data_IF_248168830164
#
_entry.id   IF_248168830164
#
_cell.length_a   1.000
_cell.length_b   1.000
_cell.length_c   1.000
_cell.angle_alpha   90.00
_cell.angle_beta   90.00
_cell.angle_gamma   90.00
#
_symmetry.space_group_name_H-M   'P 1'
#
loop_
_entity.id
_entity.type
_entity.pdbx_description
1 polymer ?
#
# COMPACT_ATOMS: atom_id res chain seq x y z
N UNK A 1 -19.49 -5.18 -19.86
CA UNK A 1 -20.59 -4.16 -19.93
C UNK A 1 -21.01 -2.92 -19.49
N UNK A 2 -20.51 -2.62 -18.50
CA UNK A 2 -20.77 -1.86 -17.54
C UNK A 2 -19.52 -0.42 -18.01
N UNK A 3 -18.84 -0.63 -18.76
CA UNK A 3 -18.02 0.67 -19.43
C UNK A 3 -18.50 1.51 -20.13
N UNK A 4 -19.89 1.71 -21.08
CA UNK A 4 -20.21 2.29 -22.45
C UNK A 4 -21.73 3.34 -21.69
N UNK A 5 -22.41 3.34 -19.73
CA UNK A 5 -23.66 3.47 -19.72
C UNK A 5 -22.72 4.20 -18.76
N UNK A 6 -22.79 5.98 -19.07
CA UNK A 6 -22.55 6.88 -18.04
C UNK A 6 -23.17 6.69 -16.73
N UNK A 7 -23.00 7.03 -15.23
CA UNK A 7 -22.79 6.87 -13.97
C UNK A 7 -24.48 7.81 -14.07
N UNK A 8 -25.22 6.41 -14.00
CA UNK A 8 -26.92 7.17 -13.81
C UNK A 8 -27.20 6.83 -12.39
N UNK A 9 -28.35 6.82 -12.01
CA UNK A 9 -29.23 7.19 -10.94
C UNK A 9 -29.85 5.91 -10.60
N UNK A 10 -29.59 4.63 -11.29
CA UNK A 10 -29.83 3.48 -11.32
C UNK A 10 -28.90 2.53 -10.85
N UNK A 11 -27.51 3.09 -11.29
CA UNK A 11 -26.13 2.41 -10.62
C UNK A 11 -26.37 2.99 -9.28
N UNK A 12 -26.70 3.97 -8.57
CA UNK A 12 -26.28 4.91 -7.54
C UNK A 12 -27.56 4.19 -6.82
N UNK A 13 -28.73 3.80 -6.95
CA UNK A 13 -29.51 3.28 -5.95
C UNK A 13 -29.76 1.98 -5.85
N UNK A 14 -28.64 0.84 -7.10
CA UNK A 14 -27.96 -0.18 -6.69
C UNK A 14 -26.58 0.08 -5.58
N UNK A 15 -26.07 0.72 -5.83
CA UNK A 15 -24.71 0.41 -5.20
C UNK A 15 -25.75 1.02 -3.68
N UNK A 16 -27.01 1.75 -3.50
CA UNK A 16 -27.46 2.81 -2.60
C UNK A 16 -28.21 1.41 -1.73
N UNK A 17 -28.94 0.59 -2.42
CA UNK A 17 -29.53 -0.34 -1.94
C UNK A 17 -29.58 -2.04 -1.00
N UNK A 18 -29.36 -0.98 0.30
CA UNK A 18 -29.05 -1.95 1.15
C UNK A 18 -30.09 -3.10 1.64
N UNK A 19 -30.97 -3.21 0.86
CA UNK A 19 -31.90 -4.47 0.89
C UNK A 19 -30.97 -5.75 0.19
N UNK A 20 -30.05 -5.58 -0.91
CA UNK A 20 -29.58 -6.84 -1.38
C UNK A 20 -27.96 -6.95 -0.61
N UNK A 21 -27.47 -6.33 0.74
CA UNK A 21 -26.40 -6.50 0.95
C UNK A 21 -25.08 -6.60 0.47
N UNK A 22 -25.13 -5.83 -0.67
CA UNK A 22 -24.04 -6.07 -1.54
C UNK A 22 -22.98 -5.19 -1.08
N UNK A 23 -23.12 -3.97 -0.53
CA UNK A 23 -22.24 -3.13 -0.12
C UNK A 23 -21.51 -3.53 0.92
N UNK A 24 -22.81 -3.78 1.93
CA UNK A 24 -22.37 -3.99 3.01
C UNK A 24 -21.58 -5.66 3.04
N UNK A 25 -22.05 -6.58 2.30
CA UNK A 25 -21.42 -8.04 2.23
C UNK A 25 -20.13 -8.16 1.47
N UNK A 26 -19.93 -6.63 0.39
CA UNK A 26 -18.92 -6.78 -0.29
C UNK A 26 -17.61 -6.35 0.21
N UNK A 27 -17.95 -5.55 1.05
CA UNK A 27 -17.12 -4.70 2.28
C UNK A 27 -16.62 -5.85 3.21
N UNK A 28 -17.25 -6.44 3.58
CA UNK A 28 -16.95 -7.81 4.73
C UNK A 28 -16.45 -8.64 4.17
N UNK A 29 -16.82 -8.96 2.62
CA UNK A 29 -16.09 -9.98 1.93
C UNK A 29 -14.56 -9.81 1.55
N UNK A 30 -14.54 -8.66 1.61
CA UNK A 30 -13.36 -7.71 1.51
C UNK A 30 -12.37 -8.17 2.56
N UNK A 31 -12.74 -7.52 4.06
CA UNK A 31 -12.39 -7.84 4.95
C UNK A 31 -11.86 -9.37 5.41
N UNK A 32 -12.82 -10.29 4.74
CA UNK A 32 -12.82 -11.71 5.09
C UNK A 32 -11.54 -12.25 4.49
N UNK A 33 -11.32 -11.87 2.77
CA UNK A 33 -10.21 -12.27 2.17
C UNK A 33 -8.79 -12.30 2.42
N UNK A 34 -8.83 -11.10 3.68
CA UNK A 34 -7.38 -10.51 4.36
C UNK A 34 -7.20 -12.26 5.35
N UNK A 35 -8.43 -12.73 6.09
CA UNK A 35 -8.50 -13.33 6.98
C UNK A 35 -8.42 -15.06 6.18
N UNK A 36 -9.02 -15.00 5.02
CA UNK A 36 -8.96 -16.33 4.38
C UNK A 36 -6.98 -16.62 3.77
N UNK A 37 -6.47 -15.43 3.36
CA UNK A 37 -5.09 -15.51 3.13
C UNK A 37 -4.88 -15.77 3.88
N UNK A 38 -4.42 -15.57 5.25
CA UNK A 38 -3.81 -16.25 6.57
C UNK A 38 -4.16 -17.30 6.89
N UNK A 39 -5.62 -17.78 6.71
CA UNK A 39 -5.66 -19.03 6.96
C UNK A 39 -5.17 -20.15 5.99
N UNK A 40 -4.73 -19.64 4.91
CA UNK A 40 -4.46 -20.39 4.08
C UNK A 40 -2.56 -20.45 4.40
N UNK A 41 -2.37 -19.24 4.34
CA UNK A 41 -0.84 -19.22 5.23
C UNK A 41 -0.33 -19.92 6.07
N UNK A 42 -0.86 -20.19 7.02
CA UNK A 42 -0.72 -21.16 8.09
C UNK A 42 -0.88 -22.20 7.75
N UNK A 43 -1.69 -22.79 7.17
CA UNK A 43 -2.00 -24.48 6.58
C UNK A 43 -0.66 -24.76 5.40
N UNK A 44 -0.06 -23.98 4.61
CA UNK A 44 0.67 -24.55 3.90
C UNK A 44 2.11 -23.77 4.07
N UNK A 45 2.04 -23.16 5.01
CA UNK A 45 3.55 -22.81 4.98
C UNK A 45 3.84 -23.31 6.32
N UNK A 46 5.11 -23.89 6.17
CA UNK A 46 6.11 -24.17 5.79
C UNK A 46 5.60 -25.49 5.04
N UNK A 47 4.33 -26.10 5.09
CA UNK A 47 4.43 -27.61 4.60
C UNK A 47 4.27 -27.71 2.83
N UNK A 48 4.14 -26.72 2.38
CA UNK A 48 3.79 -26.78 0.80
C UNK A 48 5.04 -25.43 0.11
N UNK A 49 5.17 -24.53 0.78
CA UNK A 49 5.56 -23.28 0.37
C UNK A 49 6.96 -22.74 1.89
N UNK A 50 7.91 -23.09 1.51
CA UNK A 50 8.91 -22.70 2.58
C UNK A 50 8.92 -20.90 3.08
N UNK A 51 9.24 -20.82 4.08
CA UNK A 51 9.49 -19.75 5.12
C UNK A 51 10.23 -18.47 3.57
N UNK A 52 9.47 -17.36 4.19
CA UNK A 52 10.21 -16.55 2.72
C UNK A 52 11.28 -15.35 3.68
N UNK A 53 11.66 -16.14 4.90
CA UNK A 53 12.42 -15.39 5.58
C UNK A 53 12.88 -13.84 5.15
N UNK A 54 11.98 -13.04 5.08
CA UNK A 54 12.10 -11.70 5.14
C UNK A 54 12.10 -11.36 2.92
N UNK A 55 12.00 -12.37 2.14
CA UNK A 55 11.90 -12.04 1.35
C UNK A 55 11.13 -11.02 0.53
N UNK A 56 9.98 -11.14 0.62
CA UNK A 56 8.86 -10.29 0.27
C UNK A 56 9.35 -8.59 0.77
N UNK A 57 10.04 -8.49 2.40
CA UNK A 57 10.28 -7.04 2.55
C UNK A 57 11.37 -6.68 1.45
N UNK A 58 12.20 -7.35 0.95
CA UNK A 58 13.34 -6.82 0.58
C UNK A 58 12.87 -7.03 -1.07
N UNK A 59 12.23 -7.52 -1.75
CA UNK A 59 11.22 -7.30 -2.62
C UNK A 59 10.61 -5.90 -2.61
N UNK A 60 10.07 -5.49 -1.67
CA UNK A 60 9.39 -4.34 -1.42
C UNK A 60 10.06 -3.09 -1.75
N UNK A 61 11.71 -3.31 -1.22
CA UNK A 61 12.38 -2.20 -0.79
C UNK A 61 12.95 -1.76 -2.83
N UNK A 62 13.12 -3.30 -2.96
CA UNK A 62 13.80 -3.60 -4.94
C UNK A 62 12.63 -3.35 -5.53
N UNK A 63 11.41 -3.15 -5.58
CA UNK A 63 10.00 -3.00 -6.12
C UNK A 63 10.14 -1.47 -6.92
N UNK A 64 10.87 -0.43 -6.13
CA UNK A 64 10.60 0.76 -6.51
C UNK A 64 11.94 0.87 -8.06
N UNK A 65 12.58 0.31 -8.11
CA UNK A 65 13.33 -0.30 -9.84
C UNK A 65 12.65 -1.56 -10.54
N UNK A 66 11.70 -0.48 -11.69
CA UNK A 66 11.20 -1.40 -12.47
C UNK A 66 11.91 -2.67 -13.34
N UNK A 67 11.38 -3.62 -13.45
CA UNK A 67 12.06 -4.58 -13.60
C UNK A 67 13.13 -6.26 -12.75
N UNK A 68 14.21 -4.96 -11.67
CA UNK A 68 15.21 -5.58 -11.29
C UNK A 68 14.34 -6.62 -10.11
N UNK A 69 13.58 -6.67 -9.72
CA UNK A 69 12.98 -7.90 -8.85
C UNK A 69 12.58 -9.49 -10.04
N UNK A 70 11.97 -9.07 -11.16
CA UNK A 70 11.86 -10.23 -12.03
C UNK A 70 12.39 -10.90 -12.38
N UNK A 71 13.75 -10.08 -12.22
CA UNK A 71 15.03 -10.97 -12.52
C UNK A 71 15.64 -11.58 -11.70
N UNK A 72 15.21 -11.86 -9.85
CA UNK A 72 15.72 -12.63 -8.92
C UNK A 72 15.00 -13.21 -8.54
N UNK A 73 14.96 -14.61 -9.00
CA UNK A 73 14.00 -15.58 -8.75
C UNK A 73 12.99 -15.82 -7.03
N UNK A 74 14.07 -15.72 -6.41
CA UNK A 74 14.38 -15.55 -4.91
C UNK A 74 13.27 -14.28 -4.07
N UNK A 75 13.57 -13.31 -5.21
CA UNK A 75 13.01 -11.63 -5.11
C UNK A 75 11.22 -12.16 -5.32
N UNK A 76 11.24 -12.40 -6.83
CA UNK A 76 10.00 -12.61 -7.44
C UNK A 76 9.04 -13.42 -6.89
N UNK A 77 9.03 -14.69 -6.12
CA UNK A 77 8.84 -15.56 -4.95
C UNK A 77 7.81 -14.36 -4.28
N UNK A 78 8.87 -13.54 -3.44
CA UNK A 78 8.21 -12.89 -2.42
C UNK A 78 7.33 -11.12 -2.55
N UNK A 79 7.51 -11.41 -4.34
CA UNK A 79 6.15 -10.12 -4.23
C UNK A 79 4.63 -10.70 -4.48
N UNK A 80 4.46 -11.87 -4.31
CA UNK A 80 2.91 -12.29 -4.56
C UNK A 80 3.39 -13.66 -4.07
N UNK A 81 3.40 -13.90 -2.79
CA UNK A 81 3.89 -15.05 -1.97
C UNK A 81 2.66 -15.96 -2.38
N UNK A 82 1.25 -15.52 -2.31
CA UNK A 82 0.23 -16.09 -2.47
C UNK A 82 0.31 -16.89 -3.16
N UNK A 83 0.46 -16.66 -4.31
CA UNK A 83 0.67 -17.33 -5.30
C UNK A 83 1.45 -18.46 -5.81
N UNK A 84 1.91 -18.80 -4.54
CA UNK A 84 2.38 -20.01 -4.15
C UNK A 84 1.61 -21.07 -3.63
N UNK A 85 1.06 -20.40 -3.40
CA UNK A 85 -0.37 -21.53 -2.05
C UNK A 85 -0.66 -22.13 -3.25
N UNK A 86 -1.60 -23.50 -2.79
CA UNK A 86 -2.01 -24.49 -4.08
C UNK A 86 -3.56 -24.13 -4.20
N UNK A 87 -4.19 -23.15 -3.15
CA UNK A 87 -5.09 -22.77 -4.74
C UNK A 87 -5.30 -21.59 -5.17
N UNK A 88 -4.13 -21.02 -5.27
CA UNK A 88 -3.90 -20.26 -6.56
C UNK A 88 -4.94 -18.86 -6.18
N UNK A 89 -4.93 -18.27 -4.70
CA UNK A 89 -6.04 -17.87 -4.21
C UNK A 89 -5.89 -16.32 -4.32
N UNK A 90 -7.18 -15.60 -5.65
CA UNK A 90 -6.89 -14.38 -6.09
C UNK A 90 -7.50 -13.55 -5.07
N UNK A 91 -7.34 -13.73 -3.51
CA UNK A 91 -7.85 -13.14 -1.98
C UNK A 91 -6.35 -12.06 -1.59
N UNK A 92 -5.63 -11.80 -2.80
CA UNK A 92 -4.59 -10.58 -2.45
C UNK A 92 -3.85 -11.41 -1.15
N UNK A 93 -3.09 -10.32 -0.64
CA UNK A 93 -2.50 -10.46 0.27
C UNK A 93 -3.17 -10.21 1.48
N UNK A 94 -2.64 -10.52 3.14
CA UNK A 94 -2.52 -10.12 4.35
C UNK A 94 -1.06 -10.05 4.84
N UNK A 95 -1.49 -8.60 5.64
CA UNK A 95 -0.67 -7.91 6.69
C UNK A 95 0.07 -9.22 7.06
N UNK A 96 -0.74 -9.67 8.37
CA UNK A 96 -0.79 -10.70 9.19
C UNK A 96 -0.01 -11.85 8.51
N UNK A 97 -0.69 -12.86 7.45
CA UNK A 97 -0.15 -13.65 6.69
C UNK A 97 1.45 -13.04 6.02
N UNK A 98 1.49 -12.41 5.51
CA UNK A 98 3.00 -12.02 4.91
C UNK A 98 4.08 -12.03 6.08
N UNK A 99 3.60 -11.62 6.97
CA UNK A 99 4.49 -11.62 8.82
C UNK A 99 4.26 -13.23 9.05
N UNK A 100 3.40 -14.05 8.90
CA UNK A 100 3.36 -15.21 9.14
C UNK A 100 4.35 -16.56 8.15
N UNK A 101 4.26 -15.70 6.97
CA UNK A 101 4.74 -16.42 5.64
C UNK A 101 6.22 -16.22 5.69
N UNK A 102 7.31 -15.01 6.23
CA UNK A 102 8.68 -14.37 6.70
C UNK A 102 8.79 -15.14 7.60
N UNK A 103 8.36 -15.21 9.11
CA UNK A 103 8.71 -15.60 10.15
C UNK A 103 7.79 -16.51 10.86
N UNK A 104 6.82 -16.88 10.73
CA UNK A 104 5.63 -17.72 11.12
C UNK A 104 5.37 -16.77 12.35
N UNK A 105 5.21 -17.62 13.63
CA UNK A 105 5.06 -16.93 14.85
C UNK A 105 5.57 -16.14 15.37
N UNK A 106 6.81 -15.68 14.93
CA UNK A 106 7.57 -14.54 15.56
C UNK A 106 7.42 -13.09 14.77
N UNK A 107 6.28 -13.65 13.73
CA UNK A 107 5.58 -11.99 12.95
C UNK A 107 4.83 -11.92 13.70
N UNK A 108 4.39 -12.00 14.83
CA UNK A 108 4.12 -11.33 16.14
C UNK A 108 5.03 -9.99 16.48
N UNK A 109 6.14 -10.25 16.67
CA UNK A 109 6.52 -9.09 16.74
C UNK A 109 6.43 -8.06 16.08
N UNK A 110 6.68 -8.49 14.67
CA UNK A 110 6.69 -7.31 13.86
C UNK A 110 4.84 -6.64 13.39
N UNK A 111 4.22 -7.60 13.66
CA UNK A 111 2.98 -6.76 14.05
C UNK A 111 2.76 -5.72 15.57
N UNK A 112 3.25 -5.85 16.29
CA UNK A 112 3.66 -5.38 17.48
C UNK A 112 4.42 -3.69 17.04
N UNK A 113 6.00 -4.01 16.48
CA UNK A 113 6.45 -2.97 15.43
C UNK A 113 5.99 -2.00 14.54
N UNK A 114 4.91 -2.64 13.85
CA UNK A 114 4.00 -1.90 12.78
C UNK A 114 3.25 -1.20 13.28
N UNK A 115 2.57 -1.81 14.47
CA UNK A 115 1.26 -0.43 15.47
C UNK A 115 2.12 0.24 16.03
N UNK A 116 3.03 0.14 16.51
CA UNK A 116 4.58 1.38 17.18
C UNK A 116 4.33 2.62 15.95
N UNK A 117 4.74 2.07 14.86
CA UNK A 117 5.33 2.40 13.27
C UNK A 117 3.73 3.61 13.02
N UNK A 118 3.14 2.66 13.29
CA UNK A 118 1.35 4.15 13.02
C UNK A 118 1.59 4.59 14.27
N UNK A 119 1.68 4.78 15.50
CA UNK A 119 1.13 5.31 16.53
C UNK A 119 2.55 6.79 16.60
N UNK A 120 3.61 6.28 15.73
CA UNK A 120 4.83 7.71 15.37
C UNK A 120 4.33 8.32 14.27
N UNK A 121 3.46 7.56 13.19
CA UNK A 121 3.20 8.47 11.85
C UNK A 121 1.97 9.22 12.44
N UNK A 122 0.98 8.80 13.12
CA UNK A 122 -0.12 9.81 13.79
C UNK A 122 0.35 10.92 14.73
N UNK A 123 1.06 10.45 15.20
CA UNK A 123 1.70 11.80 16.18
C UNK A 123 2.53 12.34 15.24
N UNK A 124 3.53 12.19 14.09
CA UNK A 124 3.95 13.11 13.20
C UNK A 124 2.45 14.09 12.39
N UNK A 125 1.64 13.55 12.14
CA UNK A 125 0.77 14.00 11.57
C UNK A 125 -0.13 15.34 12.72
N UNK A 126 -0.45 14.66 13.73
CA UNK A 126 -0.99 15.73 14.54
C UNK A 126 -0.18 16.92 15.26
N UNK A 127 0.94 16.43 15.13
CA UNK A 127 2.09 17.34 16.31
C UNK A 127 3.09 17.82 15.47
N UNK A 128 3.40 17.73 13.91
CA UNK A 128 4.17 18.45 13.16
C UNK A 128 4.30 19.58 12.81
N UNK A 129 4.77 20.67 12.96
CA UNK A 129 5.25 21.86 11.96
C UNK A 129 5.00 22.03 10.44
N UNK A 130 6.08 20.93 10.01
CA UNK A 130 6.68 20.52 8.60
C UNK A 130 5.04 20.11 8.02
N UNK A 131 4.44 20.93 7.07
CA UNK A 131 3.76 20.69 6.13
C UNK A 131 4.02 19.18 5.00
N UNK A 132 5.67 19.79 4.93
CA UNK A 132 5.65 18.40 4.03
C UNK A 132 6.12 17.16 4.95
N UNK A 133 6.65 16.99 6.33
CA UNK A 133 6.39 15.59 6.75
C UNK A 133 4.52 15.60 6.68
N UNK A 134 3.66 16.08 7.19
CA UNK A 134 2.39 15.71 7.79
C UNK A 134 1.60 14.94 6.07
N UNK A 135 2.33 15.53 4.74
CA UNK A 135 2.09 14.91 3.55
C UNK A 135 2.39 13.62 3.66
N UNK A 136 3.88 13.75 3.61
CA UNK A 136 4.39 12.26 3.66
C UNK A 136 4.12 11.46 4.91
N UNK A 137 3.41 11.85 6.13
CA UNK A 137 3.16 10.76 7.06
C UNK A 137 1.64 10.68 6.49
N UNK A 138 1.14 11.18 5.84
CA UNK A 138 -0.73 10.71 5.39
C UNK A 138 -0.33 9.92 4.61
N UNK A 139 -0.03 9.94 3.53
CA UNK A 139 0.51 9.40 2.12
C UNK A 139 0.70 7.70 2.62
N UNK A 140 1.75 7.26 3.94
CA UNK A 140 2.25 6.15 4.75
C UNK A 140 1.32 5.92 5.25
N UNK A 141 0.40 6.61 5.86
CA UNK A 141 -0.83 6.27 7.21
C UNK A 141 -1.83 5.63 6.01
N UNK A 142 -2.00 6.14 4.99
CA UNK A 142 -3.32 5.60 3.72
C UNK A 142 -2.58 4.22 3.34
N UNK A 143 -1.53 4.20 2.58
CA UNK A 143 -0.60 3.10 2.10
C UNK A 143 -0.95 2.23 3.17
N UNK A 144 -0.41 1.94 4.62
CA UNK A 144 -0.56 0.91 5.50
C UNK A 144 -2.20 0.41 5.41
N UNK A 145 -2.98 1.68 5.68
CA UNK A 145 -4.61 0.76 5.27
C UNK A 145 -4.90 -0.16 4.10
N UNK A 146 -4.40 0.36 3.32
CA UNK A 146 -4.22 -0.66 2.09
C UNK A 146 -3.55 -1.47 2.13
N UNK A 147 -2.19 -1.93 3.15
CA UNK A 147 -1.44 -3.16 3.32
C UNK A 147 -2.08 -4.35 3.96
N UNK A 148 -3.07 -3.93 4.83
CA UNK A 148 -3.86 -4.66 5.60
C UNK A 148 -4.53 -6.06 4.83
N UNK A 149 -4.73 -5.75 3.95
CA UNK A 149 -5.83 -6.56 3.01
C UNK A 149 -4.58 -6.59 1.46
N UNK A 150 -3.54 -5.91 1.00
CA UNK A 150 -2.51 -6.27 -0.15
C UNK A 150 -1.00 -6.92 0.56
N UNK A 151 0.15 -6.69 -0.31
CA UNK A 151 0.98 -6.87 -0.10
C UNK A 151 2.45 -5.73 0.12
N UNK A 152 3.54 -5.87 0.89
CA UNK A 152 4.27 -4.73 1.45
C UNK A 152 5.04 -4.74 -0.14
N UNK A 153 4.95 -5.14 -1.06
CA UNK A 153 4.82 -4.52 -1.94
C UNK A 153 5.02 -3.26 -2.71
N UNK A 154 3.28 -3.71 -3.06
CA UNK A 154 2.12 -2.74 -3.62
C UNK A 154 2.30 -1.17 -2.34
N UNK A 155 2.60 -1.39 -1.54
CA UNK A 155 2.97 -0.09 -0.60
C UNK A 155 3.91 0.23 -0.99
N UNK A 156 5.12 -0.42 -0.81
CA UNK A 156 6.54 0.11 -0.84
C UNK A 156 6.33 0.77 -2.19
N UNK A 157 6.25 0.02 -3.26
CA UNK A 157 5.87 0.76 -4.97
C UNK A 157 5.07 2.35 -4.61
N UNK A 158 4.14 2.05 -4.39
CA UNK A 158 3.28 3.58 -4.47
C UNK A 158 3.93 4.44 -3.70
N UNK A 159 4.66 4.33 -2.36
CA UNK A 159 5.13 5.27 -1.19
C UNK A 159 6.66 5.69 -2.48
N UNK A 160 7.33 5.12 -2.92
CA UNK A 160 8.49 5.27 -3.54
C UNK A 160 8.15 6.14 -4.46
N UNK A 161 7.11 6.21 -5.30
CA UNK A 161 6.67 6.85 -6.67
C UNK A 161 6.30 8.20 -6.36
N UNK A 162 5.35 8.47 -5.18
CA UNK A 162 4.62 9.45 -4.04
C UNK A 162 5.70 9.58 -4.37
N UNK A 163 7.20 9.81 -3.54
CA UNK A 163 8.21 10.16 -2.79
C UNK A 163 8.69 10.47 -4.02
N UNK A 164 9.42 10.04 -4.49
CA UNK A 164 9.93 11.06 -5.95
C UNK A 164 9.00 12.09 -6.72
N UNK A 165 7.75 11.62 -6.86
CA UNK A 165 7.36 12.98 -7.20
C UNK A 165 6.91 13.95 -6.80
N UNK A 166 6.68 13.73 -5.26
CA UNK A 166 6.89 15.03 -4.21
C UNK A 166 8.46 15.86 -4.35
N UNK A 167 9.71 14.97 -4.45
CA UNK A 167 10.93 15.36 -4.10
C UNK A 167 10.82 16.20 -5.08
N UNK A 168 10.15 15.93 -6.66
CA UNK A 168 10.63 16.62 -7.95
C UNK A 168 9.68 17.58 -7.60
N UNK A 169 8.75 17.95 -6.90
CA UNK A 169 7.48 19.26 -7.56
C UNK A 169 7.96 20.02 -6.03
N UNK A 170 8.57 19.47 -5.18
CA UNK A 170 9.40 20.40 -3.49
C UNK A 170 10.63 21.14 -3.84
N UNK A 171 11.65 20.33 -5.32
CA UNK A 171 12.77 20.80 -4.79
C UNK A 171 12.89 21.68 -6.35
N UNK A 172 11.78 22.17 -7.09
CA UNK A 172 12.21 23.55 -7.80
C UNK A 172 12.54 24.39 -7.43
N UNK A 173 13.93 24.75 -8.77
CA UNK A 173 14.89 25.94 -8.38
C UNK A 173 13.48 26.93 -8.10
N UNK A 174 12.98 27.76 -6.82
CA UNK A 174 12.43 29.29 -7.20
C UNK A 174 13.38 29.91 -7.97
N UNK A 175 12.19 29.96 -8.84
CA UNK A 175 12.29 31.05 -10.44
C UNK A 175 12.61 32.32 -9.66
N UNK A 176 13.69 33.24 -9.99
CA UNK A 176 13.89 34.51 -9.33
C UNK A 176 12.83 34.65 -10.33
N UNK A 177 11.88 35.40 -10.03
CA UNK A 177 11.16 36.38 -10.57
C UNK A 177 12.22 37.76 -10.40
N UNK A 178 13.12 38.14 -11.68
CA UNK A 178 13.45 38.84 -12.88
C UNK A 178 12.10 39.54 -12.93
N UNK A 179 11.97 40.61 -12.53
CA UNK A 179 11.13 41.52 -12.57
C UNK A 179 10.44 42.62 -11.69
N UNK A 180 12.08 43.70 -11.54
CA UNK A 180 12.48 45.09 -11.06
C UNK A 180 11.50 45.63 -12.15
N UNK A 181 10.33 45.92 -12.37
CA UNK A 181 9.85 47.25 -13.22
C UNK A 181 9.94 48.57 -12.58
N UNK A 182 11.41 48.82 -12.72
CA UNK A 182 12.14 50.18 -12.25
C UNK A 182 11.25 51.26 -12.84
N UNK A 183 9.59 51.72 -12.34
CA UNK A 183 9.20 52.88 -12.78
C UNK A 183 10.02 53.85 -12.75
N UNK A 184 10.43 54.38 -13.78
CA UNK A 184 10.79 55.49 -13.96
C UNK A 184 9.89 56.70 -13.92
N UNK A 185 10.08 57.44 -12.48
CA UNK A 185 9.56 58.87 -12.42
C UNK A 185 9.83 59.88 -13.71
N UNK A 186 8.73 59.56 -14.63
CA UNK A 186 9.43 60.76 -15.36
C UNK A 186 8.81 62.80 -15.08
N UNK A 187 8.93 63.30 -14.77
CA UNK A 187 9.10 64.64 -14.17
C UNK A 187 8.55 65.35 -15.35
#
# INVERSE_FOLDING_TARGET
>A
TVRTDGFTWEILSHILDVRQNTLIGDTLGQFGSAFTSLDEDVRFVPSVTSYGLGNSYIAAILSGVPFIVAKIPILYKGVAYTKLLPNNAAFGGSYFGELFYNYSYFGLIGAFAVGFVIGKIQDTINFSESKAKIIWSTIIYVQLLFYIRGYITDMAQCCIWLWLILFVLFNQPKRKMVGSFNYVNGK
#
